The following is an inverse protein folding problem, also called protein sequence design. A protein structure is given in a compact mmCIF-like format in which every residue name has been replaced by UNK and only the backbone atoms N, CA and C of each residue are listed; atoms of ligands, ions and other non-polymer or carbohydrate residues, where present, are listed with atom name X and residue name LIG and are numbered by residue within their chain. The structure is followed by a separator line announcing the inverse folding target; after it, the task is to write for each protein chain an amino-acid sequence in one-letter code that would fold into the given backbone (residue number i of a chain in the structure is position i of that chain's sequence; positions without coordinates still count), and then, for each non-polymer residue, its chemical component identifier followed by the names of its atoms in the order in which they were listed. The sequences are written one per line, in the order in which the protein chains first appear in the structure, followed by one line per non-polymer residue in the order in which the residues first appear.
data_IF_810175828549
#
_entry.id   IF_810175828549
#
_cell.length_a   1.000
_cell.length_b   1.000
_cell.length_c   1.000
_cell.angle_alpha   90.00
_cell.angle_beta   90.00
_cell.angle_gamma   90.00
#
_symmetry.space_group_name_H-M   'P 1'
#
loop_
_entity.id
_entity.type
_entity.pdbx_description
1 polymer ?
#
# COMPACT_ATOMS: atom_id res chain seq x y z
N UNK A 1 19.84 13.62 4.10
CA UNK A 1 18.98 13.39 3.32
C UNK A 1 18.80 11.78 3.17
N UNK A 2 17.78 11.37 3.84
CA UNK A 2 17.72 9.81 3.49
C UNK A 2 17.98 9.35 2.83
N UNK A 3 18.76 8.82 2.05
CA UNK A 3 19.11 7.56 1.77
C UNK A 3 17.83 6.66 1.52
N UNK A 4 16.66 6.58 1.63
CA UNK A 4 15.68 5.66 1.95
C UNK A 4 16.17 4.96 0.57
N UNK A 5 16.49 3.43 0.85
CA UNK A 5 17.12 2.99 -0.12
C UNK A 5 15.76 2.11 -0.67
N UNK A 6 15.53 2.49 -2.27
CA UNK A 6 14.41 2.42 -3.12
C UNK A 6 14.14 1.12 -3.62
N UNK A 7 14.34 -0.02 -2.63
CA UNK A 7 14.50 -1.28 -2.79
C UNK A 7 12.77 -1.79 -2.98
N UNK A 8 12.60 -2.39 -4.16
CA UNK A 8 11.25 -2.87 -3.80
C UNK A 8 11.32 -3.81 -2.82
N UNK A 9 10.09 -3.35 -1.87
CA UNK A 9 9.76 -4.49 -0.89
C UNK A 9 8.37 -5.33 -1.99
N UNK A 10 8.57 -6.44 -2.09
CA UNK A 10 7.71 -7.27 -3.20
C UNK A 10 6.18 -7.67 -1.77
N UNK A 11 6.50 -8.07 -0.77
CA UNK A 11 5.49 -8.07 -0.15
C UNK A 11 5.91 -7.98 1.70
N UNK A 12 5.08 -8.01 2.10
CA UNK A 12 5.32 -7.84 3.87
C UNK A 12 4.58 -8.79 4.52
N UNK A 13 5.58 -9.23 5.48
CA UNK A 13 5.04 -10.52 5.96
C UNK A 13 5.10 -10.73 7.66
N UNK A 14 4.18 -10.96 8.16
CA UNK A 14 4.50 -11.26 9.76
C UNK A 14 3.94 -12.82 9.97
N UNK A 15 4.58 -13.03 11.29
CA UNK A 15 4.60 -14.41 11.51
C UNK A 15 3.17 -14.88 12.54
N UNK A 16 2.67 -15.89 12.30
CA UNK A 16 1.60 -15.88 13.17
C UNK A 16 1.55 -17.75 13.79
N UNK A 17 0.43 -17.72 14.60
CA UNK A 17 1.08 -19.11 15.47
C UNK A 17 -0.74 -19.83 14.96
N UNK A 18 -0.43 -21.14 14.45
CA UNK A 18 -1.55 -22.08 14.23
C UNK A 18 -1.45 -23.15 15.25
N UNK A 19 -3.02 -24.00 16.01
CA UNK A 19 -2.72 -24.90 16.41
C UNK A 19 -2.20 -25.24 17.73
N UNK A 20 -2.33 -26.67 18.05
CA UNK A 20 -1.87 -27.15 19.57
C UNK A 20 -1.06 -28.13 19.56
N UNK A 21 0.00 -28.42 19.72
CA UNK A 21 1.40 -27.22 19.99
C UNK A 21 1.15 -26.43 18.86
N UNK A 22 1.55 -24.91 18.96
CA UNK A 22 1.88 -23.84 18.47
C UNK A 22 2.88 -24.46 17.00
N UNK A 23 2.34 -24.09 15.85
CA UNK A 23 3.08 -23.76 14.58
C UNK A 23 3.38 -22.44 14.09
N UNK A 24 4.24 -22.21 13.37
CA UNK A 24 4.78 -20.99 13.03
C UNK A 24 4.25 -20.72 12.20
N UNK A 25 3.77 -19.88 11.58
CA UNK A 25 3.53 -19.60 9.84
C UNK A 25 3.89 -18.16 9.71
N UNK A 26 4.87 -17.91 7.78
CA UNK A 26 4.87 -16.36 7.73
C UNK A 26 3.82 -16.31 6.54
N UNK A 27 3.12 -15.16 7.21
CA UNK A 27 1.77 -14.91 6.47
C UNK A 27 1.78 -13.40 5.73
N UNK A 28 1.24 -13.02 4.80
CA UNK A 28 0.97 -11.68 3.85
C UNK A 28 0.14 -11.57 4.83
N UNK A 29 -0.15 -10.07 5.36
CA UNK A 29 -1.48 -9.50 6.11
C UNK A 29 -2.05 -8.69 4.72
N UNK A 30 -2.81 -9.08 3.90
CA UNK A 30 -3.60 -8.90 2.28
C UNK A 30 -4.92 -8.03 2.89
N UNK A 31 -5.20 -6.80 2.60
CA UNK A 31 -6.61 -6.30 2.91
C UNK A 31 -7.45 -6.27 1.09
N UNK A 32 -6.29 -6.75 0.38
CA UNK A 32 -7.25 -7.25 -0.86
C UNK A 32 -7.90 -8.43 -0.77
N UNK A 33 -7.59 -9.45 0.29
CA UNK A 33 -8.27 -11.18 0.16
C UNK A 33 -9.17 -10.91 1.62
N UNK A 34 -9.72 -11.72 1.75
CA UNK A 34 -10.37 -12.35 2.97
C UNK A 34 -10.15 -13.81 3.35
N UNK A 35 -9.61 -14.62 2.71
CA UNK A 35 -9.37 -15.90 3.19
C UNK A 35 -8.19 -15.85 3.93
N UNK A 36 -7.75 -16.84 5.37
CA UNK A 36 -6.75 -17.12 5.82
C UNK A 36 -6.65 -18.89 5.51
N UNK A 37 -5.49 -18.49 4.29
CA UNK A 37 -4.77 -20.25 3.84
C UNK A 37 -3.55 -20.10 4.42
N UNK A 38 -3.30 -21.82 4.82
CA UNK A 38 -1.95 -21.97 5.29
C UNK A 38 -1.99 -22.84 4.68
N UNK A 39 -0.37 -23.53 3.76
CA UNK A 39 0.25 -24.68 3.38
C UNK A 39 -0.18 -25.43 4.24
N UNK A 40 -1.18 -27.01 3.95
CA UNK A 40 -1.03 -27.65 4.76
C UNK A 40 -0.80 -29.45 4.77
N UNK A 41 -0.26 -30.15 5.04
CA UNK A 41 -0.17 -31.55 4.41
C UNK A 41 -1.67 -32.27 5.28
N UNK A 42 -2.29 -32.51 4.21
CA UNK A 42 -3.64 -32.85 4.37
C UNK A 42 -4.60 -32.93 5.50
N UNK A 43 -6.03 -32.39 4.54
CA UNK A 43 -7.25 -32.23 5.54
C UNK A 43 -8.46 -32.71 5.11
N UNK A 44 -8.99 -33.19 5.88
CA UNK A 44 -10.25 -34.09 5.93
C UNK A 44 -11.32 -33.04 6.09
N UNK A 45 -12.63 -33.78 5.53
CA UNK A 45 -14.16 -32.85 5.28
C UNK A 45 -14.63 -32.46 6.42
N UNK A 46 -14.47 -33.09 7.58
CA UNK A 46 -15.11 -32.79 8.86
C UNK A 46 -14.60 -31.76 9.88
N UNK A 47 -13.87 -31.08 9.61
CA UNK A 47 -13.22 -30.24 10.38
C UNK A 47 -14.25 -29.03 10.86
N UNK A 48 -14.67 -28.62 12.25
CA UNK A 48 -15.84 -28.44 13.20
C UNK A 48 -14.86 -26.12 12.89
N UNK A 49 -13.64 -26.35 12.81
CA UNK A 49 -12.84 -25.10 12.89
C UNK A 49 -13.00 -24.24 11.76
N UNK A 50 -13.59 -25.14 10.12
CA UNK A 50 -13.95 -24.52 9.01
C UNK A 50 -15.30 -23.44 9.23
N UNK A 51 -16.37 -24.05 10.22
CA UNK A 51 -17.78 -23.62 10.60
C UNK A 51 -18.09 -22.67 11.36
N UNK A 52 -17.18 -22.24 12.61
CA UNK A 52 -17.52 -21.31 14.12
C UNK A 52 -16.59 -19.86 13.91
N UNK A 53 -16.00 -19.79 13.30
CA UNK A 53 -15.46 -18.20 13.76
C UNK A 53 -16.54 -17.16 13.81
N UNK A 54 -16.78 -16.61 14.86
CA UNK A 54 -17.32 -15.98 15.56
C UNK A 54 -16.98 -14.99 17.16
N UNK A 55 -15.80 -13.98 17.41
CA UNK A 55 -16.00 -13.45 18.33
C UNK A 55 -15.00 -12.28 17.99
N UNK A 56 -15.86 -11.02 18.48
CA UNK A 56 -15.45 -9.80 18.27
C UNK A 56 -14.19 -9.27 19.23
N UNK A 57 -12.89 -9.76 19.28
CA UNK A 57 -11.61 -9.45 20.00
C UNK A 57 -11.27 -7.81 20.25
N UNK A 58 -12.00 -7.09 18.96
CA UNK A 58 -11.23 -5.56 19.06
C UNK A 58 -12.57 -4.64 19.25
N UNK A 59 -12.99 -3.80 20.34
CA UNK A 59 -14.16 -3.28 20.42
C UNK A 59 -14.66 -1.75 19.49
N UNK A 60 -13.33 -1.65 18.86
CA UNK A 60 -13.57 -0.28 17.88
C UNK A 60 -13.39 -1.11 16.51
N UNK A 61 -13.11 -2.77 16.98
CA UNK A 61 -13.01 -3.40 15.10
C UNK A 61 -11.83 -2.79 13.86
N UNK A 62 -11.29 -2.42 14.56
CA UNK A 62 -9.91 -1.28 13.66
C UNK A 62 -8.39 -1.65 13.95
N UNK A 63 -7.81 -1.78 13.37
CA UNK A 63 -6.30 -2.30 12.88
C UNK A 63 -5.56 -0.94 12.12
N UNK A 64 -4.27 -1.06 11.93
CA UNK A 64 -3.51 -0.07 11.22
C UNK A 64 -2.23 -0.81 10.31
N UNK A 65 -1.41 -0.14 9.55
CA UNK A 65 -0.31 -0.49 8.92
C UNK A 65 0.54 0.82 9.06
N UNK A 66 1.80 0.45 9.52
CA UNK A 66 3.01 1.22 9.37
C UNK A 66 3.94 0.66 8.36
N UNK A 67 4.38 0.55 7.28
CA UNK A 67 5.01 -0.04 6.37
C UNK A 67 6.44 0.65 6.02
N UNK A 68 7.37 0.19 6.25
CA UNK A 68 8.82 0.68 6.63
C UNK A 68 9.53 0.77 5.26
N UNK A 69 11.08 1.15 5.33
CA UNK A 69 11.70 0.98 4.24
C UNK A 69 12.32 -0.50 4.07
N UNK A 70 12.67 -1.05 2.81
CA UNK A 70 13.02 -1.97 2.52
C UNK A 70 14.55 -2.33 3.85
N UNK A 71 15.29 -1.40 4.21
CA UNK A 71 16.31 -2.24 4.94
C UNK A 71 16.25 -1.07 6.18
N UNK A 72 15.61 -1.73 6.97
CA UNK A 72 15.65 -1.52 8.45
C UNK A 72 16.59 -2.47 9.63
N UNK A 73 17.76 -2.30 9.37
CA UNK A 73 18.69 -3.28 10.13
C UNK A 73 18.41 -2.74 11.38
N UNK A 74 17.65 -2.00 11.88
CA UNK A 74 17.73 -1.71 13.41
C UNK A 74 16.19 -1.28 14.20
N UNK A 75 15.09 -1.49 12.99
CA UNK A 75 13.56 -1.03 13.33
C UNK A 75 12.53 -2.41 12.72
N UNK A 76 11.45 -2.50 13.05
CA UNK A 76 10.90 -3.24 12.70
C UNK A 76 10.58 -2.69 10.84
N UNK A 77 10.37 -3.85 10.13
CA UNK A 77 10.58 -3.64 8.68
C UNK A 77 8.65 -2.92 8.13
N UNK A 78 7.81 -3.58 9.21
CA UNK A 78 6.68 -2.80 9.23
C UNK A 78 6.07 -3.02 10.50
N UNK A 79 4.75 -2.76 10.77
CA UNK A 79 4.21 -2.62 11.66
C UNK A 79 2.69 -3.04 11.47
N UNK A 80 1.89 -3.95 12.23
CA UNK A 80 0.35 -4.18 12.11
C UNK A 80 0.35 -3.81 13.46
N UNK A 81 -0.74 -3.30 13.89
CA UNK A 81 -1.59 -2.53 15.25
C UNK A 81 -2.56 -3.60 15.31
N UNK A 82 -3.28 -4.22 15.82
CA UNK A 82 -4.48 -5.06 15.95
C UNK A 82 -5.22 -3.92 17.32
N UNK A 83 -6.54 -3.41 16.72
CA UNK A 83 -7.40 -2.98 18.20
C UNK A 83 -6.86 -1.86 18.13
N UNK A 84 -6.17 -0.48 17.20
CA UNK A 84 -5.55 0.64 18.06
C UNK A 84 -4.64 1.18 16.67
N UNK A 85 -4.37 2.30 17.01
CA UNK A 85 -3.01 2.96 15.89
C UNK A 85 -1.81 3.26 17.11
N UNK A 86 -0.68 3.51 16.33
CA UNK A 86 0.44 3.72 16.82
C UNK A 86 0.96 4.73 16.51
N UNK A 87 0.77 5.82 17.31
CA UNK A 87 0.82 7.44 17.38
C UNK A 87 2.29 7.84 17.08
N UNK A 88 3.46 6.89 17.20
CA UNK A 88 4.62 6.56 17.55
C UNK A 88 5.17 6.96 15.37
N UNK A 89 4.20 6.08 14.79
CA UNK A 89 4.36 5.93 13.09
C UNK A 89 3.60 6.82 12.15
N UNK A 90 3.09 8.32 13.05
CA UNK A 90 2.44 9.07 11.84
C UNK A 90 2.68 10.62 12.70
N UNK A 91 2.89 11.45 11.70
CA UNK A 91 2.59 12.64 12.04
C UNK A 91 1.11 13.73 11.49
N UNK A 92 1.05 14.34 12.54
CA UNK A 92 -0.27 15.44 11.90
C UNK A 92 -1.72 14.47 12.33
N UNK A 93 -2.91 14.86 11.85
CA UNK A 93 -4.30 13.86 12.04
C UNK A 93 -4.47 13.14 11.52
N UNK A 94 -5.13 11.76 11.85
CA UNK A 94 -5.76 11.11 10.83
C UNK A 94 -6.58 12.04 9.57
N UNK A 95 -6.69 11.63 8.63
CA UNK A 95 -7.94 12.32 7.91
C UNK A 95 -8.84 10.86 7.47
N UNK A 96 -9.87 10.77 7.91
CA UNK A 96 -10.62 9.54 7.68
C UNK A 96 -11.66 9.94 6.10
N UNK A 97 -11.80 8.93 4.95
CA UNK A 97 -12.41 9.06 4.24
C UNK A 97 -13.24 7.58 4.27
N UNK A 98 -14.99 7.74 4.32
CA UNK A 98 -15.45 6.94 3.97
C UNK A 98 -15.43 5.17 3.26
N UNK A 99 -15.65 4.75 3.52
CA UNK A 99 -16.22 3.29 1.93
C UNK A 99 -17.21 3.86 1.38
N UNK A 100 -17.12 3.18 0.10
CA UNK A 100 -17.91 3.02 -1.01
C UNK A 100 -18.46 1.79 -1.09
N UNK A 101 -17.16 0.81 -0.55
CA UNK A 101 -18.01 -0.85 -0.39
C UNK A 101 -16.90 -1.20 0.80
N UNK A 102 -17.72 -1.81 1.15
CA UNK A 102 -16.72 -2.98 2.35
C UNK A 102 -16.12 -4.18 2.19
N UNK A 103 -16.60 -4.50 0.98
CA UNK A 103 -15.94 -5.65 -0.03
C UNK A 103 -14.18 -4.65 -0.30
N UNK A 104 -12.98 -5.21 -0.37
CA UNK A 104 -12.23 -4.71 -0.94
C UNK A 104 -11.67 -3.21 -0.13
N UNK A 105 -12.16 -2.77 1.15
CA UNK A 105 -11.78 -1.58 1.55
C UNK A 105 -11.86 -0.62 0.33
N UNK A 106 -12.67 -0.26 -0.09
CA UNK A 106 -13.10 0.38 -1.30
C UNK A 106 -13.76 2.02 -1.10
N UNK A 107 -12.94 2.88 -1.33
CA UNK A 107 -13.32 4.44 -1.09
C UNK A 107 -12.97 4.93 -2.71
N UNK A 108 -13.51 6.21 -2.11
CA UNK A 108 -13.80 7.65 -2.86
C UNK A 108 -12.39 8.05 -3.22
N UNK A 109 -11.39 7.82 -4.37
CA UNK A 109 -10.72 8.63 -4.58
C UNK A 109 -10.97 9.98 -5.30
N UNK A 110 -10.35 10.79 -4.87
CA UNK A 110 -10.81 12.72 -5.63
C UNK A 110 -9.34 12.80 -6.65
N UNK A 111 -9.57 13.90 -7.61
CA UNK A 111 -8.53 13.48 -8.90
C UNK A 111 -7.16 13.95 -8.13
N UNK A 112 -6.25 13.14 -9.20
CA UNK A 112 -5.26 13.26 -8.76
C UNK A 112 -4.43 14.00 -9.98
N UNK A 113 -3.29 14.91 -9.57
CA UNK A 113 -3.13 15.91 -10.12
C UNK A 113 -1.07 16.06 -10.25
N UNK A 114 -0.77 16.24 -11.12
CA UNK A 114 0.66 16.52 -11.21
C UNK A 114 0.83 17.75 -11.96
N UNK A 115 1.91 18.39 -11.47
CA UNK A 115 2.13 20.63 -11.70
C UNK A 115 0.85 21.22 -11.64
N UNK A 116 -0.18 20.72 -11.23
CA UNK A 116 -1.72 21.76 -10.62
C UNK A 116 -3.07 21.06 -11.80
N UNK A 117 -2.28 20.00 -12.85
CA UNK A 117 -2.79 19.50 -14.06
C UNK A 117 -3.41 18.22 -13.25
N UNK A 118 -4.94 18.14 -13.42
CA UNK A 118 -5.82 16.81 -13.12
C UNK A 118 -5.22 16.18 -14.35
N UNK A 119 -4.53 14.90 -13.46
CA UNK A 119 -4.60 13.59 -14.80
C UNK A 119 -5.72 12.60 -14.73
N UNK A 120 -6.78 12.89 -13.85
CA UNK A 120 -7.79 12.04 -13.82
C UNK A 120 -9.39 12.89 -14.22
N UNK A 121 -10.29 12.53 -14.43
CA UNK A 121 -12.03 12.94 -14.95
C UNK A 121 -12.43 12.54 -13.78
N UNK A 122 -12.97 13.94 -12.63
CA UNK A 122 -13.69 13.34 -11.33
C UNK A 122 -13.20 12.32 -10.29
N UNK A 123 -13.89 12.38 -9.36
CA UNK A 123 -13.63 11.25 -8.51
C UNK A 123 -13.69 9.60 -8.90
N UNK A 124 -12.68 8.99 -8.81
CA UNK A 124 -12.55 7.29 -9.49
C UNK A 124 -12.49 6.67 -8.38
N UNK A 125 -12.68 5.08 -8.33
CA UNK A 125 -12.47 4.72 -7.14
C UNK A 125 -11.27 3.82 -6.97
N UNK A 126 -10.71 3.23 -5.51
CA UNK A 126 -9.06 3.26 -5.52
C UNK A 126 -9.89 1.76 -3.66
N UNK A 127 -9.37 0.82 -4.31
CA UNK A 127 -9.06 -0.54 -3.71
C UNK A 127 -7.22 -0.19 -2.35
N UNK A 128 -8.25 -0.16 -1.06
CA UNK A 128 -6.71 -0.09 -0.23
C UNK A 128 -5.68 -1.51 0.26
N UNK A 129 -4.65 -1.70 -0.52
CA UNK A 129 -4.67 -2.73 -0.58
C UNK A 129 -2.59 -2.99 -0.26
N UNK A 130 -2.92 -3.76 1.14
CA UNK A 130 -1.05 -4.01 1.60
C UNK A 130 -1.30 -5.34 0.61
N UNK A 131 -1.51 -6.46 0.06
CA UNK A 131 -1.46 -7.22 -0.59
C UNK A 131 -0.57 -6.86 -2.26
N UNK A 132 -0.72 -5.40 -2.89
CA UNK A 132 -0.15 -5.27 -3.70
C UNK A 132 1.80 -4.29 -3.68
N UNK A 133 2.13 -4.63 -4.42
CA UNK A 133 3.61 -4.14 -4.01
C UNK A 133 4.00 -2.67 -4.82
N UNK A 134 2.41 -2.41 -5.90
CA UNK A 134 2.96 -1.37 -6.76
C UNK A 134 1.39 -0.27 -6.53
N UNK A 135 1.40 0.77 -7.47
CA UNK A 135 0.28 1.40 -7.75
C UNK A 135 -0.26 1.17 -9.42
N UNK A 136 -1.71 0.61 -8.91
CA UNK A 136 -2.60 0.24 -9.94
C UNK A 136 -3.39 1.46 -10.36
N UNK A 137 -3.76 1.62 -11.81
CA UNK A 137 -4.54 2.38 -12.17
C UNK A 137 -4.69 2.17 -14.11
N UNK A 138 -5.65 3.46 -13.93
CA UNK A 138 -6.02 3.04 -15.59
C UNK A 138 -4.71 3.24 -16.39
N UNK A 139 -4.59 2.65 -17.63
CA UNK A 139 -3.72 2.99 -18.63
C UNK A 139 -3.66 3.98 -19.26
N UNK A 140 -4.77 4.74 -19.46
CA UNK A 140 -4.93 5.79 -19.99
C UNK A 140 -3.86 7.17 -18.73
N UNK A 141 -4.08 7.14 -17.69
CA UNK A 141 -3.43 7.72 -16.72
C UNK A 141 -1.96 7.34 -16.56
N UNK A 142 -1.51 5.63 -16.38
CA UNK A 142 -0.01 5.45 -16.32
C UNK A 142 0.64 6.02 -17.39
N UNK A 143 -0.43 6.01 -18.43
CA UNK A 143 0.84 6.81 -19.97
C UNK A 143 0.99 8.24 -19.66
N UNK A 144 0.58 8.72 -18.89
CA UNK A 144 0.37 10.19 -18.66
C UNK A 144 1.34 10.15 -18.00
N UNK A 145 1.50 9.54 -17.07
CA UNK A 145 2.85 9.33 -15.74
C UNK A 145 3.99 8.76 -16.19
N UNK A 146 3.91 8.10 -17.07
CA UNK A 146 5.03 7.73 -17.90
C UNK A 146 5.97 8.77 -18.93
N UNK A 147 5.00 9.63 -19.64
CA UNK A 147 5.36 10.78 -20.29
C UNK A 147 5.62 11.23 -19.53
N UNK A 148 5.57 12.18 -18.69
CA UNK A 148 5.52 13.26 -17.58
C UNK A 148 7.22 12.88 -16.59
N UNK A 149 7.09 11.53 -16.71
CA UNK A 149 8.64 10.77 -16.14
C UNK A 149 9.63 10.98 -17.25
N UNK A 150 9.29 10.48 -18.50
CA UNK A 150 10.62 10.20 -19.80
C UNK A 150 10.62 8.43 -19.62
N UNK A 151 10.31 7.89 -19.32
CA UNK A 151 10.08 6.33 -18.77
C UNK A 151 9.69 5.63 -20.35
N UNK A 152 10.85 4.54 -20.19
CA UNK A 152 10.84 3.81 -21.21
C UNK A 152 10.00 2.25 -20.71
N UNK A 153 9.34 1.95 -21.67
CA UNK A 153 8.80 0.74 -21.64
C UNK A 153 9.85 -0.61 -22.22
N UNK A 154 10.38 -1.21 -20.81
CA UNK A 154 11.19 -2.26 -20.60
C UNK A 154 10.58 -3.86 -21.63
N UNK A 155 11.57 -4.24 -22.04
CA UNK A 155 10.99 -5.77 -22.70
C UNK A 155 10.06 -6.24 -21.39
N UNK A 156 10.43 -6.53 -20.09
CA UNK A 156 9.32 -6.75 -19.40
C UNK A 156 8.09 -6.39 -19.20
N UNK A 157 7.77 -5.28 -19.57
CA UNK A 157 6.78 -4.61 -19.47
C UNK A 157 6.41 -3.73 -18.53
N UNK A 158 8.15 -2.94 -17.63
CA UNK A 158 8.59 -2.12 -17.02
C UNK A 158 8.62 -0.96 -17.58
N UNK A 159 8.45 0.28 -16.02
CA UNK A 159 8.29 1.37 -16.94
C UNK A 159 9.83 2.33 -16.22
N UNK A 160 11.05 1.85 -17.15
CA UNK A 160 12.35 2.19 -16.38
C UNK A 160 12.64 3.92 -16.87
N UNK A 161 13.17 4.37 -15.67
CA UNK A 161 14.05 6.01 -15.51
C UNK A 161 15.40 5.50 -15.34
N UNK A 162 16.20 6.86 -15.43
CA UNK A 162 17.58 7.21 -15.18
C UNK A 162 17.50 7.30 -13.26
N UNK A 163 18.32 6.14 -12.73
CA UNK A 163 17.85 6.25 -10.95
C UNK A 163 18.28 7.76 -10.80
N UNK A 164 19.07 8.82 -11.31
CA UNK A 164 19.47 10.03 -10.55
C UNK A 164 18.57 10.96 -10.58
N UNK A 165 17.74 10.69 -11.58
CA UNK A 165 16.34 11.67 -12.08
C UNK A 165 15.09 11.88 -11.57
N UNK A 166 15.19 11.05 -10.26
CA UNK A 166 13.99 11.07 -9.48
C UNK A 166 13.62 12.09 -9.07
N UNK A 167 14.87 13.17 -8.40
CA UNK A 167 14.64 14.03 -7.66
C UNK A 167 13.92 15.32 -8.56
N UNK A 168 14.18 15.08 -9.95
CA UNK A 168 12.82 16.17 -11.23
C UNK A 168 11.64 15.90 -11.25
N UNK A 169 11.85 14.82 -11.17
CA UNK A 169 10.50 14.07 -11.09
C UNK A 169 9.03 14.88 -10.75
N UNK A 170 7.86 15.23 -11.38
CA UNK A 170 6.93 16.01 -10.80
C UNK A 170 6.29 15.17 -9.42
N UNK A 171 5.69 15.90 -8.31
CA UNK A 171 5.03 15.47 -7.90
C UNK A 171 3.29 14.81 -8.15
N UNK A 172 3.00 13.72 -7.34
CA UNK A 172 2.20 13.43 -7.77
C UNK A 172 0.90 13.68 -6.66
N UNK A 173 0.12 14.12 -6.30
CA UNK A 173 -1.18 14.71 -5.13
C UNK A 173 -2.48 14.14 -5.58
N UNK A 174 -2.95 12.88 -4.61
CA UNK A 174 -3.84 12.38 -4.26
C UNK A 174 -4.82 12.85 -3.25
N UNK A 175 -6.19 13.39 -3.86
CA UNK A 175 -7.07 13.66 -3.24
C UNK A 175 -7.80 12.66 -2.50
N UNK A 176 -7.69 12.59 -1.27
CA UNK A 176 -8.33 11.67 -0.25
C UNK A 176 -9.06 12.20 0.77
N UNK A 177 -10.71 12.37 1.08
CA UNK A 177 -11.64 13.14 1.71
C UNK A 177 -11.37 14.51 1.37
N UNK A 178 -10.52 15.03 2.45
CA UNK A 178 -10.69 16.77 2.36
C UNK A 178 -8.80 16.97 2.36
N UNK A 179 -8.36 16.48 1.65
CA UNK A 179 -6.68 16.18 1.82
C UNK A 179 -5.79 16.13 1.15
N UNK A 180 -4.88 16.35 0.73
CA UNK A 180 -3.66 16.12 -0.37
C UNK A 180 -3.13 15.01 0.52
N UNK A 181 -2.48 14.23 -0.25
CA UNK A 181 -1.50 13.53 -0.05
C UNK A 181 -0.60 13.39 -0.84
N UNK A 182 0.73 13.53 -0.80
CA UNK A 182 1.70 14.15 -2.04
C UNK A 182 2.83 12.94 -2.13
N UNK A 183 3.08 12.40 -3.35
CA UNK A 183 4.45 11.44 -3.39
C UNK A 183 5.14 12.31 -4.41
N UNK A 184 6.46 12.25 -3.92
CA UNK A 184 7.22 12.98 -4.47
C UNK A 184 8.14 12.13 -5.45
N UNK A 185 8.78 12.60 -6.43
CA UNK A 185 9.39 11.62 -7.58
C UNK A 185 9.98 10.60 -6.71
N UNK A 186 10.86 10.60 -5.74
CA UNK A 186 11.48 9.23 -5.25
C UNK A 186 10.80 8.81 -4.84
N UNK A 187 9.46 8.72 -3.94
CA UNK A 187 8.17 8.37 -3.33
C UNK A 187 7.72 7.09 -4.22
N UNK A 188 7.49 7.14 -5.81
CA UNK A 188 6.82 6.59 -6.29
C UNK A 188 7.62 5.66 -7.68
N UNK A 189 9.04 5.96 -7.67
CA UNK A 189 9.70 5.42 -8.43
C UNK A 189 10.78 4.34 -7.20
N UNK A 190 10.92 3.08 -7.91
CA UNK A 190 11.81 1.94 -7.04
C UNK A 190 12.32 1.28 -7.97
N UNK A 191 13.82 0.88 -7.11
CA UNK A 191 14.87 0.18 -7.37
C UNK A 191 14.51 -1.68 -8.04
N UNK A 192 14.90 -1.86 -8.64
CA UNK A 192 15.12 -3.17 -9.20
C UNK A 192 16.61 -3.61 -9.31
N UNK A 193 17.40 -4.32 -8.63
CA UNK A 193 19.04 -4.46 -8.59
C UNK A 193 19.34 -3.02 -8.75
N UNK A 194 19.64 -2.63 -9.93
CA UNK A 194 20.71 -1.56 -10.57
C UNK A 194 19.35 -0.67 -11.62
N UNK A 195 18.61 -1.14 -12.01
CA UNK A 195 17.34 -0.89 -12.36
C UNK A 195 16.24 -0.02 -11.64
N UNK A 196 16.36 1.39 -11.94
CA UNK A 196 14.91 2.52 -11.81
C UNK A 196 13.70 2.27 -12.49
N UNK A 197 13.09 1.85 -11.82
CA UNK A 197 11.38 1.49 -12.48
C UNK A 197 10.41 2.45 -11.77
N UNK A 198 9.51 2.90 -12.39
CA UNK A 198 7.93 3.51 -11.95
C UNK A 198 7.44 2.23 -11.01
N UNK A 199 6.57 2.95 -9.91
CA UNK A 199 6.13 1.66 -9.21
C UNK A 199 4.45 1.84 -9.62
N UNK A 200 4.47 1.96 -10.51
CA UNK A 200 2.79 2.09 -11.21
C UNK A 200 3.01 0.55 -12.49
N UNK A 201 1.54 0.02 -12.14
CA UNK A 201 0.92 -1.15 -13.29
C UNK A 201 -0.38 -0.09 -13.97
N UNK A 202 -0.66 -0.08 -15.27
CA UNK A 202 -1.28 0.03 -16.33
C UNK A 202 -2.24 -1.16 -16.59
N UNK A 203 -3.42 -1.20 -16.07
CA UNK A 203 -4.55 -2.32 -15.82
C UNK A 203 -6.13 -1.48 -16.13
N UNK A 204 -6.43 -2.17 -16.87
CA UNK A 204 -7.87 -2.04 -17.37
C UNK A 204 -9.03 -2.69 -16.95
N UNK A 205 -9.64 -2.64 -15.67
CA UNK A 205 -10.64 -3.43 -15.43
C UNK A 205 -12.20 -2.93 -15.42
N UNK A 206 -12.98 -3.85 -16.20
CA UNK A 206 -13.76 -3.47 -17.25
C UNK A 206 -15.15 -3.31 -15.88
N UNK A 207 -16.30 -2.66 -16.19
CA UNK A 207 -17.33 -2.96 -15.23
C UNK A 207 -17.75 -4.40 -15.05
N UNK A 208 -18.56 -4.53 -14.18
CA UNK A 208 -19.11 -3.60 -13.05
C UNK A 208 -18.07 -3.67 -12.24
N UNK A 209 -16.68 -4.09 -12.10
CA UNK A 209 -15.64 -3.59 -11.26
C UNK A 209 -14.96 -2.60 -11.12
N UNK A 210 -14.89 -2.26 -12.19
CA UNK A 210 -13.79 -1.31 -12.57
C UNK A 210 -14.53 -0.21 -13.41
N UNK A 211 -14.13 1.24 -13.71
CA UNK A 211 -12.50 1.54 -13.52
C UNK A 211 -11.82 1.69 -12.11
N UNK A 212 -10.88 0.96 -11.66
CA UNK A 212 -10.47 1.05 -10.30
C UNK A 212 -9.05 1.09 -10.04
N UNK A 213 -8.88 1.82 -8.98
CA UNK A 213 -7.33 2.18 -8.69
C UNK A 213 -6.76 0.98 -7.55
N UNK A 214 -5.46 0.59 -7.62
CA UNK A 214 -5.03 -0.06 -6.30
C UNK A 214 -4.07 0.59 -5.73
N UNK A 215 -4.41 1.09 -4.54
CA UNK A 215 -3.05 1.55 -3.95
C UNK A 215 -2.59 0.51 -2.80
N UNK A 216 -1.47 0.20 -3.69
CA UNK A 216 -0.21 -0.64 -2.80
C UNK A 216 0.72 -0.07 -2.02
N UNK A 217 1.46 -0.91 -1.89
CA UNK A 217 2.58 -0.81 -1.01
C UNK A 217 3.36 0.73 -0.93
N UNK A 218 3.66 1.47 -2.62
CA UNK A 218 4.27 2.57 -2.85
C UNK A 218 3.64 3.63 -2.60
N UNK A 219 1.99 3.69 -2.57
CA UNK A 219 1.66 4.66 -1.70
C UNK A 219 1.75 4.19 -0.49
N UNK A 220 1.34 3.18 0.12
CA UNK A 220 1.41 2.94 1.89
C UNK A 220 2.24 3.17 2.74
N UNK A 221 3.23 2.63 2.12
CA UNK A 221 4.66 3.09 2.64
C UNK A 221 4.94 4.99 3.20
N UNK A 222 4.20 5.74 2.30
CA UNK A 222 4.93 6.95 2.74
C UNK A 222 3.42 7.62 3.69
N UNK A 223 2.33 6.59 3.85
CA UNK A 223 0.85 7.07 4.76
C UNK A 223 0.57 5.89 5.77
N UNK A 224 0.71 6.30 6.92
CA UNK A 224 0.48 5.61 7.41
C UNK A 224 -1.15 5.51 7.44
N UNK A 225 -1.44 4.02 7.34
CA UNK A 225 -3.06 3.72 6.81
C UNK A 225 -3.89 2.57 7.95
N UNK A 226 -4.81 3.51 8.60
CA UNK A 226 -6.00 2.64 9.46
C UNK A 226 -7.28 2.22 8.88
N UNK A 227 -7.41 0.91 9.27
CA UNK A 227 -8.65 0.47 8.60
C UNK A 227 -9.55 0.34 9.61
N UNK A 228 -10.69 0.84 9.30
CA UNK A 228 -11.33 0.91 10.71
C UNK A 228 -13.53 0.20 10.27
N UNK A 229 -12.87 -1.05 10.18
CA UNK A 229 -14.53 -1.20 10.25
C UNK A 229 -15.77 -0.81 10.69
N UNK A 230 -15.52 -1.04 11.99
CA UNK A 230 -16.48 -0.72 13.09
C UNK A 230 -17.21 1.07 12.62
N UNK A 231 -16.96 1.89 11.85
CA UNK A 231 -17.13 3.05 10.88
C UNK A 231 -16.86 2.83 9.83
N UNK A 232 -16.67 1.93 9.16
CA UNK A 232 -16.32 1.69 7.56
C UNK A 232 -16.05 3.10 6.94
N UNK A 233 -14.34 3.10 7.59
CA UNK A 233 -13.90 3.87 6.72
C UNK A 233 -12.31 3.35 6.55
N UNK A 234 -11.64 4.36 6.20
CA UNK A 234 -10.13 4.28 6.04
C UNK A 234 -9.62 5.45 6.61
N UNK A 235 -8.19 5.62 7.23
CA UNK A 235 -7.65 6.63 7.81
C UNK A 235 -6.02 6.57 7.12
N UNK A 236 -6.00 7.57 6.79
CA UNK A 236 -4.60 8.04 6.06
C UNK A 236 -3.83 9.49 6.86
N UNK A 237 -2.37 9.05 7.46
CA UNK A 237 -1.40 9.95 7.83
C UNK A 237 -0.46 9.83 7.30
N UNK A 238 0.33 10.78 7.77
CA UNK A 238 1.85 10.90 6.72
C UNK A 238 2.97 10.43 8.00
N UNK A 239 3.06 8.81 7.22
CA UNK A 239 4.17 8.27 8.02
C UNK A 239 5.37 8.66 8.36
N UNK A 240 5.71 8.58 9.83
CA UNK A 240 7.33 8.77 10.36
C UNK A 240 8.00 7.74 9.16
N UNK A 241 8.89 8.40 8.20
CA UNK A 241 9.75 7.91 8.09
C UNK A 241 11.01 7.76 9.08
N UNK A 242 11.64 6.40 9.43
CA UNK A 242 13.18 6.29 9.70
C UNK A 242 13.93 6.32 8.91
N UNK A 243 15.05 7.15 9.22
CA UNK A 243 16.16 7.33 8.06
C UNK A 243 17.52 6.75 8.94
N UNK A 244 17.86 5.56 8.30
CA UNK A 244 19.08 5.54 9.25
C UNK A 244 19.74 6.46 8.37
N UNK A 245 20.54 6.94 9.39
CA UNK A 245 21.95 8.27 8.46
C UNK A 245 23.30 7.08 8.64
N UNK A 246 23.25 6.72 7.09
CA UNK A 246 24.83 6.49 7.10
C UNK A 246 25.96 7.27 7.45
N UNK A 247 25.82 7.58 8.82
CA UNK A 247 27.38 8.17 9.25
C UNK A 247 28.58 7.14 8.97
N UNK A 248 29.35 7.76 7.77
CA UNK A 248 30.61 7.16 7.52
C UNK A 248 31.91 6.82 8.41
N UNK A 249 31.67 4.96 8.59
CA UNK A 249 33.40 4.79 8.54
C UNK A 249 34.03 4.00 7.47
#
# INVERSE_FOLDING_TARGET
MCDDQRTLAMAYYGLIYIGTPEQQFRVQFDTGSANLWVPCMGCNASDEACQNHRKKMCPEALFAFYMGGANNDRGAAGELTICGTDPAHYKGVITWVPLIAERLWRIELGPVYSRGTALTTGPQQAIVDTGSSIITAPMSVVQQIINLAGAKVSAQGTYEIECNSTSSLPALTFTLGSRDFILQGSDYVVQMNQTCVLGFLGLEIPPPIGPIWILGDVFLRNFYTVFDHGNKRVGFAQSTKECVNSTSN
#
